data_IF_776623817277
#
_entry.id   IF_776623817277
#
_cell.length_a   1.000
_cell.length_b   1.000
_cell.length_c   1.000
_cell.angle_alpha   90.00
_cell.angle_beta   90.00
_cell.angle_gamma   90.00
#
_symmetry.space_group_name_H-M   'P 1'
#
loop_
_entity.id
_entity.type
_entity.pdbx_description
1 polymer ?
#
# COMPACT_ATOMS: atom_id res chain seq x y z
N UNK A 1 3.23 -26.04 5.48
CA UNK A 1 3.33 -26.37 4.01
C UNK A 1 1.86 -26.57 3.33
N UNK A 2 1.05 -27.36 3.78
CA UNK A 2 -0.22 -27.41 2.88
C UNK A 2 -0.87 -26.00 2.82
N UNK A 3 -1.10 -24.98 3.43
CA UNK A 3 -2.01 -23.64 3.04
C UNK A 3 -0.73 -22.78 2.06
N UNK A 4 0.44 -22.81 1.25
CA UNK A 4 1.44 -22.20 0.59
C UNK A 4 0.93 -23.11 -0.58
N UNK A 5 0.85 -24.57 -1.08
CA UNK A 5 0.57 -25.28 -2.10
C UNK A 5 -0.65 -24.61 -2.71
N UNK A 6 -1.79 -24.51 -1.50
CA UNK A 6 -3.11 -23.84 -2.00
C UNK A 6 -3.25 -22.32 -3.00
N UNK A 7 -2.22 -21.79 -1.76
CA UNK A 7 -2.17 -20.54 -2.26
C UNK A 7 -1.67 -20.51 -3.96
N UNK A 8 -0.78 -21.51 -4.53
CA UNK A 8 -0.43 -21.06 -5.53
C UNK A 8 -1.14 -22.23 -6.80
N UNK A 9 -2.01 -22.79 -6.19
CA UNK A 9 -3.04 -23.68 -6.98
C UNK A 9 -3.33 -23.10 -8.39
N UNK A 10 -3.49 -22.06 -8.61
CA UNK A 10 -3.81 -21.55 -10.18
C UNK A 10 -2.97 -21.72 -10.87
N UNK A 11 -1.70 -21.85 -10.82
CA UNK A 11 -0.55 -22.64 -11.44
C UNK A 11 -0.92 -23.78 -12.14
N UNK A 12 -1.76 -24.31 -11.67
CA UNK A 12 -2.18 -25.61 -12.37
C UNK A 12 -3.56 -25.53 -12.79
N UNK A 13 -4.32 -24.42 -13.37
CA UNK A 13 -5.29 -24.31 -13.81
C UNK A 13 -5.27 -24.35 -15.48
N UNK A 14 -3.76 -24.53 -16.36
CA UNK A 14 -3.93 -24.76 -17.96
C UNK A 14 -3.25 -26.49 -17.61
N UNK A 15 -3.53 -27.09 -16.93
CA UNK A 15 -3.47 -28.72 -16.48
C UNK A 15 -4.45 -29.33 -16.56
N UNK A 16 -3.94 -30.78 -16.51
CA UNK A 16 -5.40 -31.03 -15.75
C UNK A 16 -5.68 -31.62 -14.72
N UNK A 17 -4.59 -31.30 -13.99
CA UNK A 17 -4.38 -31.86 -12.77
C UNK A 17 -5.40 -30.71 -11.49
N UNK A 18 -5.89 -31.56 -10.52
CA UNK A 18 -6.42 -30.51 -9.86
C UNK A 18 -5.91 -30.40 -8.36
N UNK A 19 -6.03 -29.83 -7.35
CA UNK A 19 -5.44 -29.94 -6.02
C UNK A 19 -7.16 -29.26 -4.84
N UNK A 20 -7.56 -30.55 -4.69
CA UNK A 20 -8.18 -30.65 -3.17
C UNK A 20 -7.87 -30.44 -2.04
N UNK A 21 -8.61 -29.99 -0.61
CA UNK A 21 -8.36 -30.47 0.71
C UNK A 21 -8.49 -31.68 0.47
N UNK A 22 -8.12 -32.60 1.60
CA UNK A 22 -8.43 -33.74 2.09
C UNK A 22 -9.73 -33.36 3.20
N UNK A 23 -10.52 -34.17 3.25
CA UNK A 23 -11.69 -34.12 4.08
C UNK A 23 -12.27 -34.93 4.35
N UNK A 24 -12.67 -35.68 5.34
CA UNK A 24 -13.42 -36.94 5.96
C UNK A 24 -14.86 -36.68 5.42
N UNK A 25 -15.30 -38.20 5.04
CA UNK A 25 -16.18 -38.52 4.47
C UNK A 25 -17.84 -37.58 4.84
N UNK A 26 -17.81 -37.76 6.68
CA UNK A 26 -19.16 -36.39 6.85
C UNK A 26 -18.94 -35.19 6.60
N UNK A 27 -17.68 -34.99 6.31
CA UNK A 27 -17.67 -33.28 5.90
C UNK A 27 -18.60 -33.28 4.40
N UNK A 28 -17.99 -34.20 3.70
CA UNK A 28 -17.96 -34.24 2.24
C UNK A 28 -19.77 -34.30 1.53
N UNK A 29 -20.62 -35.05 2.74
CA UNK A 29 -22.14 -35.16 2.72
C UNK A 29 -22.68 -33.67 3.06
N UNK A 30 -21.73 -33.14 4.32
CA UNK A 30 -22.69 -32.19 4.64
C UNK A 30 -22.27 -31.38 3.61
N UNK A 31 -21.13 -31.16 2.77
CA UNK A 31 -20.87 -29.85 1.59
C UNK A 31 -21.80 -30.07 0.58
N UNK A 32 -22.33 -31.37 0.19
CA UNK A 32 -23.77 -31.31 -0.83
C UNK A 32 -24.53 -31.18 -0.33
N UNK A 33 -25.52 -30.87 0.91
CA UNK A 33 -26.56 -30.40 1.37
C UNK A 33 -26.40 -29.02 1.40
N UNK A 34 -25.39 -28.35 1.72
CA UNK A 34 -25.02 -27.16 2.10
C UNK A 34 -25.03 -26.53 0.52
N UNK A 35 -24.78 -27.08 -0.80
CA UNK A 35 -24.34 -26.68 -1.89
C UNK A 35 -25.49 -25.96 -2.33
N UNK A 36 -26.97 -26.82 -1.83
CA UNK A 36 -28.16 -26.16 -2.55
C UNK A 36 -28.10 -24.93 -1.95
N UNK A 37 -28.59 -24.48 -0.55
CA UNK A 37 -28.55 -23.42 0.27
C UNK A 37 -27.41 -22.42 -0.28
N UNK A 38 -26.60 -22.47 -0.17
CA UNK A 38 -25.64 -21.76 -1.04
C UNK A 38 -26.64 -21.03 -2.43
N UNK A 39 -27.01 -22.12 -3.20
CA UNK A 39 -27.81 -21.66 -4.40
C UNK A 39 -28.77 -20.79 -4.40
N UNK A 40 -29.53 -21.18 -3.48
CA UNK A 40 -30.57 -20.22 -2.60
C UNK A 40 -29.96 -18.87 -2.67
N UNK A 41 -29.03 -18.57 -1.72
CA UNK A 41 -28.92 -17.37 -1.08
C UNK A 41 -28.45 -16.94 -2.29
N UNK A 42 -27.34 -17.20 -3.19
CA UNK A 42 -26.68 -16.54 -4.65
C UNK A 42 -27.90 -15.88 -5.09
N UNK A 43 -28.45 -16.71 -5.68
CA UNK A 43 -30.20 -15.94 -6.35
C UNK A 43 -30.95 -14.82 -5.42
N UNK A 44 -30.40 -15.18 -4.39
CA UNK A 44 -31.03 -13.63 -3.59
C UNK A 44 -30.34 -12.66 -3.47
N UNK A 45 -29.47 -12.52 -3.81
CA UNK A 45 -27.91 -11.33 -3.99
C UNK A 45 -27.13 -11.78 -3.00
N UNK A 46 -27.15 -12.90 -2.40
CA UNK A 46 -26.14 -12.58 -1.21
C UNK A 46 -24.69 -13.27 -1.25
N UNK A 47 -23.44 -12.99 -0.78
CA UNK A 47 -22.40 -13.69 -1.14
C UNK A 47 -22.05 -14.59 -0.93
N UNK A 48 -21.83 -15.62 -1.49
CA UNK A 48 -22.16 -16.80 0.24
C UNK A 48 -20.77 -17.84 -0.40
N UNK A 49 -20.20 -18.41 0.81
CA UNK A 49 -19.33 -19.53 0.59
C UNK A 49 -19.24 -20.20 1.52
N UNK A 50 -19.04 -21.96 0.71
CA UNK A 50 -18.96 -23.06 1.92
C UNK A 50 -17.13 -23.01 2.63
N UNK A 51 -17.18 -23.18 3.69
CA UNK A 51 -16.37 -23.28 4.77
C UNK A 51 -15.99 -24.61 5.78
N UNK A 52 -15.24 -25.51 5.36
CA UNK A 52 -15.78 -27.02 5.84
C UNK A 52 -16.59 -27.52 6.08
N UNK A 53 -18.07 -27.49 6.98
CA UNK A 53 -19.49 -28.10 6.94
C UNK A 53 -20.18 -26.37 6.80
N UNK A 54 -19.61 -25.41 7.46
CA UNK A 54 -20.56 -24.05 7.36
C UNK A 54 -20.62 -23.33 6.41
N UNK A 55 -21.70 -22.63 6.06
CA UNK A 55 -21.98 -21.28 5.25
C UNK A 55 -21.90 -20.45 6.11
N UNK A 56 -20.42 -19.42 5.29
CA UNK A 56 -20.30 -18.13 5.42
C UNK A 56 -21.21 -16.96 4.68
N UNK A 57 -21.55 -16.35 5.22
CA UNK A 57 -22.03 -14.77 4.55
C UNK A 57 -21.30 -13.68 4.54
N UNK A 58 -20.51 -13.83 3.42
CA UNK A 58 -19.76 -12.92 2.88
C UNK A 58 -20.31 -10.91 2.86
N UNK A 59 -20.56 -10.12 4.16
CA UNK A 59 -20.66 -9.30 4.04
C UNK A 59 -19.67 -8.19 3.49
N UNK A 60 -19.94 -7.59 1.88
CA UNK A 60 -19.67 -6.34 0.78
C UNK A 60 -18.97 -5.60 1.77
N UNK A 61 -19.41 -4.75 3.06
CA UNK A 61 -19.22 -4.06 3.73
C UNK A 61 -18.32 -3.94 4.68
N UNK A 62 -17.92 -5.01 5.15
CA UNK A 62 -17.16 -5.34 6.51
C UNK A 62 -14.86 -4.97 6.18
N UNK A 63 -15.06 -4.91 5.22
CA UNK A 63 -13.42 -4.66 4.51
C UNK A 63 -13.56 -3.16 4.21
N UNK A 64 -14.12 -2.16 4.53
CA UNK A 64 -13.80 -0.90 4.36
C UNK A 64 -14.01 0.00 5.66
N UNK A 65 -13.67 -0.97 6.53
CA UNK A 65 -13.03 0.07 7.63
C UNK A 65 -11.93 0.22 7.91
N UNK A 66 -11.36 1.17 6.91
CA UNK A 66 -10.26 2.56 6.84
C UNK A 66 -10.68 3.48 7.66
N UNK A 67 -10.60 2.68 8.87
CA UNK A 67 -10.26 3.88 9.90
C UNK A 67 -9.14 4.48 9.92
N UNK A 68 -8.18 4.62 9.00
CA UNK A 68 -6.80 5.01 9.04
C UNK A 68 -6.78 6.30 7.79
N UNK A 69 -7.91 6.56 7.59
CA UNK A 69 -8.06 7.83 6.38
C UNK A 69 -8.25 9.21 7.68
N UNK A 70 -7.01 9.68 7.70
CA UNK A 70 -7.03 10.97 8.22
C UNK A 70 -7.45 11.93 7.63
N UNK A 71 -8.48 12.39 8.44
CA UNK A 71 -9.21 13.70 8.10
C UNK A 71 -8.30 14.69 7.58
N UNK A 72 -8.21 15.55 6.19
CA UNK A 72 -7.33 16.49 5.68
C UNK A 72 -8.08 17.74 6.88
N UNK A 73 -6.69 18.46 7.57
CA UNK A 73 -7.40 19.41 8.66
C UNK A 73 -7.33 20.58 7.65
N UNK A 74 -8.44 21.47 7.63
CA UNK A 74 -8.73 22.26 7.03
C UNK A 74 -7.60 23.25 7.42
N UNK A 75 -6.74 24.02 6.13
CA UNK A 75 -6.10 25.33 6.16
C UNK A 75 -6.86 26.45 6.95
N UNK A 76 -6.52 27.28 7.85
CA UNK A 76 -8.15 28.55 7.66
C UNK A 76 -7.65 29.32 6.42
N UNK A 77 -8.62 29.52 6.08
CA UNK A 77 -8.72 30.62 4.16
C UNK A 77 -8.13 31.41 4.67
N UNK A 78 -7.02 32.07 4.15
CA UNK A 78 -6.92 33.23 3.76
C UNK A 78 -7.51 34.07 3.04
N UNK A 79 -8.93 34.97 3.46
CA UNK A 79 -9.90 35.75 2.84
C UNK A 79 -8.96 36.72 2.28
N UNK A 80 -8.37 36.85 1.27
CA UNK A 80 -8.94 38.47 0.17
C UNK A 80 -9.63 37.79 -0.53
N UNK A 81 -10.27 38.35 -0.44
CA UNK A 81 -11.51 38.80 -1.58
C UNK A 81 -11.45 39.85 -3.01
N UNK A 82 -11.09 38.76 -3.79
CA UNK A 82 -11.80 38.69 -5.11
C UNK A 82 -12.81 38.52 -5.70
N UNK A 83 -13.77 38.96 -5.87
CA UNK A 83 -15.03 38.54 -6.81
C UNK A 83 -14.85 38.25 -8.08
N UNK A 84 -15.09 37.12 -8.53
CA UNK A 84 -15.49 36.76 -10.10
C UNK A 84 -15.52 35.41 -10.23
N UNK A 85 -16.82 34.98 -11.01
CA UNK A 85 -17.26 33.73 -11.51
C UNK A 85 -16.46 32.54 -12.50
N UNK A 86 -16.60 31.34 -12.13
CA UNK A 86 -16.38 30.46 -13.14
C UNK A 86 -15.35 30.54 -13.94
N UNK A 87 -14.33 30.25 -13.76
CA UNK A 87 -13.08 29.55 -15.10
C UNK A 87 -12.11 28.46 -14.41
N UNK A 88 -12.17 27.50 -15.39
CA UNK A 88 -10.86 26.99 -15.60
C UNK A 88 -10.03 26.12 -14.57
N UNK A 89 -10.58 24.70 -14.89
CA UNK A 89 -8.94 23.78 -14.78
C UNK A 89 -7.95 24.20 -14.86
N UNK A 90 -6.96 24.86 -14.43
CA UNK A 90 -5.84 24.66 -14.54
C UNK A 90 -5.37 23.39 -14.67
N UNK A 91 -5.34 23.37 -15.88
CA UNK A 91 -4.60 22.13 -16.36
C UNK A 91 -2.81 22.57 -16.60
N UNK A 92 -1.94 21.71 -15.14
CA UNK A 92 -0.38 21.70 -15.21
C UNK A 92 0.40 21.95 -16.63
N UNK A 93 1.45 22.49 -17.23
CA UNK A 93 1.71 22.76 -18.57
C UNK A 93 2.68 21.43 -18.64
N UNK A 94 2.56 20.82 -19.35
CA UNK A 94 3.16 19.17 -19.54
C UNK A 94 4.77 19.81 -19.90
N UNK A 95 5.55 19.03 -18.74
CA UNK A 95 6.81 18.78 -18.93
C UNK A 95 7.75 18.71 -20.42
N UNK A 96 8.00 19.56 -21.14
CA UNK A 96 8.70 18.37 -22.56
C UNK A 96 10.45 18.63 -22.02
N UNK A 97 10.08 17.32 -21.62
CA UNK A 97 12.05 17.02 -21.55
C UNK A 97 12.29 16.56 -22.76
N UNK A 98 12.66 17.03 -23.80
CA UNK A 98 13.41 16.33 -25.15
C UNK A 98 13.76 14.76 -24.86
N UNK A 99 13.35 14.32 -26.47
CA UNK A 99 13.99 13.20 -26.89
C UNK A 99 15.24 12.84 -26.76
N UNK A 100 15.76 11.98 -26.37
CA UNK A 100 16.93 11.12 -26.64
C UNK A 100 18.80 12.09 -26.29
N UNK A 101 18.90 11.54 -25.76
CA UNK A 101 20.63 11.28 -25.67
C UNK A 101 20.83 9.71 -25.25
N UNK A 102 21.85 9.09 -26.29
CA UNK A 102 22.19 8.10 -26.00
C UNK A 102 22.94 7.87 -24.62
N UNK A 103 22.76 6.57 -23.66
CA UNK A 103 23.64 6.35 -22.69
C UNK A 103 24.82 5.92 -22.39
N UNK A 104 25.81 7.33 -22.98
CA UNK A 104 27.14 7.23 -22.76
C UNK A 104 28.06 6.64 -21.44
N UNK A 105 28.31 5.65 -21.49
CA UNK A 105 29.10 4.62 -20.13
C UNK A 105 30.48 5.82 -19.78
N UNK A 106 30.44 5.55 -18.22
CA UNK A 106 31.12 6.02 -17.62
C UNK A 106 32.77 6.17 -17.86
N UNK A 107 33.33 6.56 -18.88
CA UNK A 107 34.69 6.40 -18.87
C UNK A 107 35.09 7.77 -19.96
N UNK A 108 35.11 9.03 -19.55
CA UNK A 108 35.53 9.91 -19.89
C UNK A 108 35.36 11.02 -19.07
N UNK A 109 36.07 11.66 -18.63
CA UNK A 109 36.70 12.79 -17.42
C UNK A 109 35.93 14.37 -18.46
N UNK A 110 34.78 14.65 -17.75
CA UNK A 110 34.49 16.13 -18.56
C UNK A 110 35.37 17.27 -17.36
N UNK A 111 35.82 17.53 -18.23
CA UNK A 111 36.68 18.98 -17.28
C UNK A 111 35.58 20.38 -17.07
N UNK A 112 34.80 19.91 -16.74
CA UNK A 112 33.93 21.46 -15.94
C UNK A 112 33.79 21.28 -14.58
N UNK A 113 33.25 22.91 -14.37
CA UNK A 113 33.28 23.11 -13.05
C UNK A 113 32.44 21.84 -11.75
N UNK A 114 33.35 20.86 -10.96
CA UNK A 114 32.58 19.86 -10.71
C UNK A 114 31.41 20.40 -9.33
N UNK A 115 30.07 20.43 -9.86
CA UNK A 115 29.20 20.94 -8.76
C UNK A 115 29.11 19.76 -7.75
N UNK A 116 29.38 20.02 -6.18
CA UNK A 116 29.59 19.38 -5.35
C UNK A 116 28.20 18.27 -5.29
N UNK A 117 28.31 16.90 -5.21
CA UNK A 117 27.23 16.12 -5.14
C UNK A 117 26.77 15.79 -3.88
N UNK A 118 25.44 15.61 -4.11
CA UNK A 118 24.63 15.43 -2.53
C UNK A 118 25.04 14.66 -1.18
N UNK A 119 26.21 13.83 -1.90
CA UNK A 119 27.29 13.12 -0.48
C UNK A 119 27.93 14.14 0.05
N UNK A 120 28.13 15.73 -0.19
CA UNK A 120 28.74 16.44 0.61
C UNK A 120 27.14 17.19 1.79
N UNK A 121 26.44 16.93 1.19
CA UNK A 121 25.40 17.18 3.33
C UNK A 121 24.66 16.19 3.64
N UNK A 122 25.82 15.34 3.65
CA UNK A 122 25.62 14.25 5.01
C UNK A 122 26.66 13.94 5.31
N UNK A 123 28.16 14.77 5.11
CA UNK A 123 29.04 15.07 6.41
C UNK A 123 28.31 16.01 7.53
N UNK A 124 27.60 15.19 8.65
CA UNK A 124 28.19 16.03 9.56
C UNK A 124 29.20 16.00 10.75
N UNK A 125 29.62 17.11 10.47
CA UNK A 125 30.49 17.88 11.34
C UNK A 125 30.24 17.83 12.93
N UNK A 126 31.23 16.87 13.56
CA UNK A 126 30.88 16.52 15.40
C UNK A 126 31.30 18.29 15.73
N UNK A 127 30.13 18.91 16.73
CA UNK A 127 30.24 19.98 17.45
C UNK A 127 30.65 19.38 18.88
N UNK A 128 32.39 19.15 19.02
CA UNK A 128 32.96 19.01 19.98
C UNK A 128 32.65 20.72 20.74
N UNK A 129 31.87 20.99 21.65
CA UNK A 129 32.09 22.07 22.60
C UNK A 129 31.30 21.12 24.12
N UNK A 130 32.58 20.90 25.00
CA UNK A 130 32.19 20.20 26.53
C UNK A 130 32.66 20.71 27.07
N UNK A 131 31.58 21.44 28.23
CA UNK A 131 32.27 22.02 29.55
C UNK A 131 32.46 23.59 29.90
N UNK A 132 31.67 24.38 30.68
CA UNK A 132 31.37 24.60 31.67
C UNK A 132 30.21 25.16 32.37
N UNK A 133 29.39 24.19 33.50
CA UNK A 133 28.97 25.21 34.29
C UNK A 133 29.01 24.50 35.86
N UNK A 134 29.16 25.82 36.62
CA UNK A 134 29.43 25.35 37.95
C UNK A 134 27.81 24.54 38.77
N UNK A 135 28.27 23.62 39.46
CA UNK A 135 27.50 23.52 40.84
C UNK A 135 28.54 23.91 42.10
N UNK A 136 27.89 24.69 43.23
CA UNK A 136 27.79 24.89 44.33
C UNK A 136 27.03 24.27 45.01
N UNK A 137 27.52 23.48 45.86
CA UNK A 137 26.22 22.89 46.82
C UNK A 137 27.51 22.04 47.80
N UNK A 138 27.80 22.80 49.27
CA UNK A 138 28.27 22.49 50.68
C UNK A 138 26.95 22.10 51.09
N UNK A 139 27.29 21.43 51.90
CA UNK A 139 25.94 20.87 53.17
C UNK A 139 25.33 19.70 52.97
N UNK A 140 24.81 18.52 53.54
CA UNK A 140 25.41 18.11 55.34
C UNK A 140 25.72 16.80 55.14
#
# INVERSE_FOLDING_TARGET
MKKAIFKQKKVLEATPYYIKEDYPEYVLNKRKELQEQVRIEKEKGNSVRIKYDKIVIMNKNSNTSNHNKIMLSNSPENITTCTNSNDEHKTQANKKNKTGTSIQRSSSLSEGPIKPGILNFFHKHPTNTSKNQENKTNNI
#
